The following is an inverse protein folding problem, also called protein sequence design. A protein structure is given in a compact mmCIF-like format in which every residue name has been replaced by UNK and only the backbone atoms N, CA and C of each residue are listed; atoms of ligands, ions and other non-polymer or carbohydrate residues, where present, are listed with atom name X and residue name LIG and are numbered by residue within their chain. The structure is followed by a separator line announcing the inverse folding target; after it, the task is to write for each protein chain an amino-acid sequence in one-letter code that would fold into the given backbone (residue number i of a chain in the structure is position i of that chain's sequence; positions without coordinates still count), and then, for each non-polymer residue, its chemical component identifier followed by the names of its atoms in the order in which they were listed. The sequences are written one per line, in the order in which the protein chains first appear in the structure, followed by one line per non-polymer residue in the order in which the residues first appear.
data_IF_855603189108
#
_entry.id   IF_855603189108
#
_cell.length_a   1.000
_cell.length_b   1.000
_cell.length_c   1.000
_cell.angle_alpha   90.00
_cell.angle_beta   90.00
_cell.angle_gamma   90.00
#
_symmetry.space_group_name_H-M   'P 1'
#
loop_
_entity.id
_entity.type
_entity.pdbx_description
1 polymer ?
#
# COMPACT_ATOMS: atom_id res chain seq x y z
N UNK A 1 4.17 12.55 -29.73
CA UNK A 1 2.92 13.01 -29.11
C UNK A 1 2.80 13.51 -27.64
N UNK A 2 2.47 14.59 -27.14
CA UNK A 2 3.32 14.75 -25.66
C UNK A 2 1.45 14.42 -24.61
N UNK A 3 1.62 13.31 -24.30
CA UNK A 3 0.25 12.87 -23.59
C UNK A 3 0.81 13.82 -22.08
N UNK A 4 -0.44 14.99 -21.95
CA UNK A 4 -0.43 15.82 -20.65
C UNK A 4 -0.94 14.99 -19.23
N UNK A 5 -0.18 14.46 -18.40
CA UNK A 5 -0.80 13.54 -17.26
C UNK A 5 -1.29 15.32 -16.30
N UNK A 6 -3.07 14.96 -16.37
CA UNK A 6 -3.27 15.64 -15.87
C UNK A 6 -3.44 15.04 -14.18
N UNK A 7 -3.81 16.23 -13.35
CA UNK A 7 -3.09 16.01 -11.72
C UNK A 7 -4.15 15.84 -11.14
N UNK A 8 -4.73 14.36 -10.71
CA UNK A 8 -5.15 14.10 -9.71
C UNK A 8 -4.82 14.49 -8.43
N UNK A 9 -3.91 15.36 -7.80
CA UNK A 9 -3.85 16.13 -6.64
C UNK A 9 -4.91 17.17 -5.94
N UNK A 10 -6.16 17.49 -7.32
CA UNK A 10 -6.68 18.21 -6.98
C UNK A 10 -8.44 18.21 -6.05
N UNK A 11 -8.20 16.69 -6.03
CA UNK A 11 -9.71 16.05 -5.35
C UNK A 11 -9.34 15.90 -3.26
N UNK A 12 -8.22 15.90 -2.80
CA UNK A 12 -7.98 15.43 -1.66
C UNK A 12 -8.19 16.89 -1.02
N UNK A 13 -8.68 18.27 -1.67
CA UNK A 13 -8.44 18.91 -0.53
C UNK A 13 -9.73 19.61 -0.11
N UNK A 14 -10.83 19.64 -0.58
CA UNK A 14 -12.48 19.78 -0.51
C UNK A 14 -13.09 18.98 0.80
N UNK A 15 -12.60 18.15 1.10
CA UNK A 15 -13.15 17.05 2.12
C UNK A 15 -12.90 17.54 3.84
N UNK A 16 -12.72 18.77 3.63
CA UNK A 16 -11.64 19.34 5.19
C UNK A 16 -13.03 19.53 6.11
N UNK A 17 -14.59 20.08 5.26
CA UNK A 17 -15.62 20.82 5.83
C UNK A 17 -16.82 20.36 6.29
N UNK A 18 -17.35 18.92 6.94
CA UNK A 18 -18.79 19.10 7.00
C UNK A 18 -18.69 18.62 8.82
N UNK A 19 -19.58 18.73 9.70
CA UNK A 19 -19.77 18.18 11.21
C UNK A 19 -19.20 18.32 12.25
N UNK A 20 -19.29 19.43 13.01
CA UNK A 20 -19.07 18.97 14.36
C UNK A 20 -19.95 18.27 14.98
N UNK A 21 -19.40 17.23 15.16
CA UNK A 21 -19.65 16.24 16.55
C UNK A 21 -18.99 15.33 17.27
N UNK A 22 -19.54 15.17 18.37
CA UNK A 22 -18.20 15.13 19.75
C UNK A 22 -18.25 13.71 19.37
N UNK A 23 -17.08 13.50 18.65
CA UNK A 23 -16.41 12.11 18.56
C UNK A 23 -14.62 12.13 18.81
N UNK A 24 -14.19 13.49 19.62
CA UNK A 24 -13.12 13.22 19.74
C UNK A 24 -12.50 12.29 20.99
N UNK A 25 -13.08 11.34 21.22
CA UNK A 25 -12.92 10.29 22.22
C UNK A 25 -12.94 8.47 21.67
N UNK A 26 -12.81 8.84 20.32
CA UNK A 26 -12.52 7.44 20.24
C UNK A 26 -11.26 6.68 19.33
N UNK A 27 -10.48 8.41 19.03
CA UNK A 27 -9.17 8.45 18.44
C UNK A 27 -8.04 7.41 19.44
N UNK A 28 -7.26 6.90 18.53
CA UNK A 28 -6.54 6.41 19.60
C UNK A 28 -5.29 7.28 20.58
N UNK A 29 -4.64 7.11 21.49
CA UNK A 29 -4.34 7.69 22.52
C UNK A 29 -2.66 7.90 22.17
N UNK A 30 -2.09 8.94 22.75
CA UNK A 30 -0.21 8.32 22.98
C UNK A 30 0.17 7.05 23.69
N UNK A 31 0.78 6.67 23.45
CA UNK A 31 1.32 5.17 23.53
C UNK A 31 0.29 3.86 22.99
N UNK A 32 -1.02 4.18 22.40
CA UNK A 32 -1.51 2.83 21.95
C UNK A 32 -1.32 2.58 20.83
N UNK A 33 -1.69 1.35 20.65
CA UNK A 33 -1.51 0.08 19.65
C UNK A 33 -2.70 -0.18 19.08
N UNK A 34 -2.60 -0.04 17.68
CA UNK A 34 -3.43 -0.75 16.74
C UNK A 34 -3.09 -1.81 16.05
N UNK A 35 -3.91 -2.53 16.20
CA UNK A 35 -3.46 -4.28 15.05
C UNK A 35 -4.33 -3.77 13.75
N UNK A 36 -3.64 -3.70 12.40
CA UNK A 36 -4.87 -4.15 11.34
C UNK A 36 -4.91 -4.47 10.54
N UNK A 37 -5.88 -5.51 10.45
CA UNK A 37 -5.93 -6.45 9.50
C UNK A 37 -6.33 -6.25 7.98
N UNK A 38 -5.73 -6.58 6.79
CA UNK A 38 -5.83 -5.88 5.55
C UNK A 38 -6.32 -7.01 4.69
N UNK A 39 -7.70 -7.41 4.56
CA UNK A 39 -7.79 -8.82 4.18
C UNK A 39 -8.11 -8.22 2.16
N UNK A 40 -8.37 -7.04 1.84
CA UNK A 40 -9.30 -6.62 0.57
C UNK A 40 -7.98 -5.69 -0.05
N UNK A 41 -7.14 -5.91 -0.49
CA UNK A 41 -5.58 -5.34 -1.28
C UNK A 41 -5.70 -5.67 -2.35
N UNK A 42 -5.56 -4.91 -3.46
CA UNK A 42 -4.68 -4.96 -5.01
C UNK A 42 -3.76 -4.37 -5.04
N UNK A 43 -2.55 -4.68 -5.63
CA UNK A 43 -1.32 -3.98 -6.04
C UNK A 43 -1.22 -3.64 -7.50
N UNK A 44 -1.11 -2.94 -8.10
CA UNK A 44 -1.11 -2.55 -9.55
C UNK A 44 0.63 -2.27 -10.06
N UNK A 45 1.05 -3.39 -10.34
CA UNK A 45 2.52 -2.83 -11.00
C UNK A 45 2.13 -2.46 -12.33
N UNK A 46 2.45 -1.32 -12.59
CA UNK A 46 2.86 -0.44 -14.11
C UNK A 46 3.95 -0.84 -14.51
N UNK A 47 3.80 -0.80 -16.27
CA UNK A 47 4.48 -1.83 -17.81
C UNK A 47 6.05 -0.83 -16.69
N UNK A 48 7.32 -1.73 -17.18
CA UNK A 48 8.35 -0.65 -17.10
C UNK A 48 8.83 0.35 -17.91
N UNK A 49 9.83 1.45 -17.80
CA UNK A 49 9.67 2.51 -18.82
C UNK A 49 10.42 2.41 -19.93
N UNK A 50 11.19 1.20 -20.11
CA UNK A 50 11.06 0.75 -21.41
C UNK A 50 10.19 -0.16 -22.00
N UNK A 51 9.01 -0.21 -21.72
CA UNK A 51 8.01 -1.68 -21.95
C UNK A 51 8.28 -2.67 -22.32
N UNK A 52 9.34 -3.03 -22.10
CA UNK A 52 9.81 -4.55 -22.18
C UNK A 52 9.12 -5.05 -21.39
N UNK A 53 8.91 -4.97 -19.62
CA UNK A 53 8.22 -5.60 -19.22
C UNK A 53 7.04 -5.49 -19.20
N UNK A 54 5.80 -6.95 -18.57
CA UNK A 54 4.77 -6.09 -18.51
C UNK A 54 4.18 -5.73 -16.86
N UNK A 55 3.20 -5.04 -17.13
CA UNK A 55 2.49 -4.54 -16.18
C UNK A 55 1.82 -5.94 -15.26
N UNK A 56 1.35 -6.20 -14.24
CA UNK A 56 0.53 -6.76 -13.30
C UNK A 56 -0.01 -6.50 -12.30
N UNK A 57 -1.10 -7.20 -11.73
CA UNK A 57 -1.69 -7.47 -10.60
C UNK A 57 -1.65 -8.54 -9.93
N UNK A 58 -1.65 -7.76 -8.77
CA UNK A 58 -1.68 -8.98 -7.24
C UNK A 58 -3.13 -8.58 -6.30
N UNK A 59 -3.40 -9.70 -5.65
CA UNK A 59 -4.07 -9.70 -4.76
C UNK A 59 -3.05 -9.65 -3.47
N UNK A 60 -3.43 -8.72 -2.33
CA UNK A 60 -2.77 -8.62 -1.61
C UNK A 60 -2.90 -7.97 -0.09
N UNK A 61 -3.41 -9.83 0.04
CA UNK A 61 -3.21 -9.48 2.04
C UNK A 61 -2.26 -9.18 2.46
N UNK A 62 -2.82 -8.38 3.68
CA UNK A 62 -1.81 -7.84 4.86
C UNK A 62 -1.84 -7.91 5.93
N UNK A 63 -1.39 -7.06 7.38
CA UNK A 63 -1.64 -6.89 8.55
C UNK A 63 -0.26 -5.84 8.78
N UNK A 64 -1.10 -5.06 9.76
CA UNK A 64 0.24 -3.97 10.42
C UNK A 64 -0.13 -3.73 11.74
N UNK A 65 0.93 -3.08 12.42
CA UNK A 65 0.78 -3.17 13.95
C UNK A 65 1.06 -1.51 14.11
N UNK A 66 0.80 0.00 14.13
CA UNK A 66 0.68 0.40 14.35
C UNK A 66 0.96 1.23 15.86
N UNK A 67 2.00 1.76 16.53
CA UNK A 67 2.14 2.13 17.74
C UNK A 67 2.09 4.01 17.02
N UNK A 68 1.39 4.29 18.66
CA UNK A 68 1.03 6.55 18.42
C UNK A 68 2.03 6.75 19.30
N UNK A 69 2.60 7.64 18.85
CA UNK A 69 4.32 8.61 19.57
C UNK A 69 3.19 9.57 19.75
N UNK A 70 2.26 10.36 19.34
CA UNK A 70 1.49 11.14 19.41
C UNK A 70 0.13 11.04 19.06
N UNK A 71 -0.73 12.42 19.67
CA UNK A 71 -1.87 11.87 18.84
C UNK A 71 -2.00 12.04 17.10
N UNK A 72 -1.15 13.03 16.68
CA UNK A 72 -0.79 13.13 15.06
C UNK A 72 -0.06 12.27 14.63
N UNK A 73 1.05 11.71 15.03
CA UNK A 73 2.33 10.72 14.72
C UNK A 73 2.24 9.23 15.27
N UNK A 74 2.25 8.25 14.37
CA UNK A 74 2.26 7.05 14.29
C UNK A 74 3.35 6.57 13.68
N UNK A 75 4.20 5.44 14.32
CA UNK A 75 4.93 4.31 13.48
C UNK A 75 3.91 3.28 13.19
N UNK A 76 4.16 2.77 12.02
CA UNK A 76 3.67 1.30 11.50
C UNK A 76 4.84 0.28 11.20
N UNK A 77 4.69 -0.91 10.88
CA UNK A 77 5.02 -1.78 10.87
C UNK A 77 3.91 -2.83 10.04
N UNK A 78 4.50 -3.41 8.66
CA UNK A 78 3.54 -3.76 7.74
C UNK A 78 4.29 -4.81 7.28
N UNK A 79 3.65 -6.23 7.08
CA UNK A 79 3.79 -6.98 6.46
C UNK A 79 2.59 -8.14 5.48
N UNK A 80 2.78 -8.28 4.26
CA UNK A 80 1.81 -8.67 3.28
C UNK A 80 2.15 -9.59 2.52
N UNK A 81 1.06 -10.57 1.95
CA UNK A 81 1.75 -10.82 0.32
C UNK A 81 0.81 -10.50 -0.67
N UNK A 82 1.72 -10.87 -1.67
CA UNK A 82 1.22 -10.62 -2.93
C UNK A 82 1.06 -11.96 -2.94
N UNK A 83 -0.77 -12.46 -3.58
CA UNK A 83 -0.71 -13.26 -4.24
C UNK A 83 -0.74 -13.24 -6.19
N UNK A 84 0.03 -14.07 -6.85
CA UNK A 84 -0.38 -14.01 -8.54
C UNK A 84 -1.84 -14.54 -8.64
N UNK A 85 -2.60 -13.49 -9.22
CA UNK A 85 -3.77 -13.92 -9.91
C UNK A 85 -3.50 -13.90 -11.67
N UNK A 86 -4.31 -15.03 -12.47
CA UNK A 86 -4.19 -15.43 -13.58
C UNK A 86 -4.67 -13.70 -14.03
N UNK A 87 -4.31 -13.51 -15.20
CA UNK A 87 -4.39 -12.26 -15.90
C UNK A 87 -3.45 -12.42 -17.56
N UNK A 88 -4.48 -11.64 -18.26
CA UNK A 88 -3.75 -11.08 -19.39
C UNK A 88 -2.50 -10.45 -19.52
N UNK A 89 -1.31 -11.02 -19.84
CA UNK A 89 0.09 -9.67 -19.45
C UNK A 89 -0.02 -9.27 -21.10
N UNK A 90 0.88 -8.62 -21.52
CA UNK A 90 0.90 -7.86 -22.58
C UNK A 90 2.63 -7.79 -22.50
N UNK A 91 3.49 -8.17 -22.82
CA UNK A 91 4.64 -8.53 -23.59
C UNK A 91 5.26 -8.34 -25.17
N UNK A 92 6.65 -8.27 -25.20
CA UNK A 92 7.23 -7.50 -25.96
C UNK A 92 6.79 -8.81 -28.25
N UNK A 93 6.36 -9.54 -27.00
CA UNK A 93 6.11 -11.44 -27.90
C UNK A 93 4.40 -11.45 -28.32
N UNK A 94 3.85 -10.36 -27.33
CA UNK A 94 2.17 -10.52 -27.76
C UNK A 94 1.56 -10.46 -26.05
N UNK A 95 -0.07 -11.03 -26.42
CA UNK A 95 -0.29 -11.48 -24.69
C UNK A 95 -0.89 -12.48 -24.81
N UNK A 96 -0.51 -12.67 -23.55
CA UNK A 96 -0.37 -14.17 -23.15
C UNK A 96 -1.22 -14.19 -21.35
N UNK A 97 -1.74 -14.88 -21.29
CA UNK A 97 -2.30 -15.49 -20.13
C UNK A 97 -1.34 -16.33 -18.96
N UNK A 98 -0.94 -15.48 -18.35
CA UNK A 98 -0.26 -16.38 -16.83
C UNK A 98 -0.80 -15.31 -15.82
N UNK A 99 -0.52 -16.57 -14.96
CA UNK A 99 -0.35 -15.92 -13.08
C UNK A 99 0.16 -15.31 -12.87
N UNK A 100 0.75 -13.96 -12.21
CA UNK A 100 1.55 -12.72 -11.76
C UNK A 100 2.24 -13.59 -10.78
N UNK A 101 3.15 -13.19 -10.77
CA UNK A 101 4.27 -13.66 -9.77
C UNK A 101 3.46 -13.43 -7.94
N UNK A 102 3.65 -14.32 -7.40
CA UNK A 102 3.98 -14.12 -6.13
C UNK A 102 5.14 -13.88 -5.21
N UNK A 103 4.94 -13.06 -3.79
CA UNK A 103 5.55 -11.94 -3.58
C UNK A 103 5.43 -11.45 -1.79
N UNK A 104 6.49 -11.40 -1.26
CA UNK A 104 6.32 -10.86 0.18
C UNK A 104 6.69 -9.10 0.06
N UNK A 105 5.83 -8.98 1.19
CA UNK A 105 6.32 -6.85 1.21
C UNK A 105 6.17 -6.59 3.13
N UNK A 106 7.02 -6.24 3.21
CA UNK A 106 7.05 -5.36 4.50
C UNK A 106 7.87 -4.32 4.34
N UNK A 107 7.28 -3.23 5.30
CA UNK A 107 7.75 -2.33 5.62
C UNK A 107 7.51 -1.49 6.90
N UNK A 108 8.30 -0.58 7.32
CA UNK A 108 7.96 0.65 8.10
C UNK A 108 7.73 1.98 7.92
N UNK A 109 6.92 2.50 7.76
CA UNK A 109 5.99 3.60 7.82
C UNK A 109 5.89 4.39 9.25
N UNK A 110 6.19 6.12 8.38
CA UNK A 110 5.75 7.00 9.63
C UNK A 110 4.12 7.46 8.84
N UNK A 111 3.94 7.67 10.28
CA UNK A 111 1.67 8.01 9.59
C UNK A 111 1.66 9.42 10.23
N UNK A 112 0.86 10.42 9.55
CA UNK A 112 0.82 11.70 9.78
C UNK A 112 -0.50 11.48 9.87
N UNK A 113 -1.42 11.94 10.64
CA UNK A 113 -2.93 12.22 11.22
C UNK A 113 -3.25 13.24 11.29
N UNK A 114 -3.95 14.12 10.14
CA UNK A 114 -4.99 15.67 10.68
C UNK A 114 -5.66 15.44 11.53
N UNK A 115 -5.69 16.89 12.65
CA UNK A 115 -6.20 17.26 13.29
C UNK A 115 -7.61 16.89 12.74
N UNK A 116 -8.48 15.79 13.44
CA UNK A 116 -10.14 16.09 13.18
C UNK A 116 -11.04 16.48 14.29
N UNK A 117 -12.19 16.74 14.01
CA UNK A 117 -12.85 17.29 15.02
C UNK A 117 -13.91 15.91 14.75
N UNK A 118 -14.06 15.26 14.13
CA UNK A 118 -15.34 13.71 13.96
C UNK A 118 -14.56 12.84 13.90
N UNK A 119 -15.03 11.68 13.30
CA UNK A 119 -14.87 9.96 13.76
C UNK A 119 -13.78 9.83 12.95
N UNK A 120 -13.42 10.63 11.44
CA UNK A 120 -12.97 10.18 10.51
C UNK A 120 -11.49 11.31 10.65
N UNK A 121 -10.62 10.44 10.46
CA UNK A 121 -8.77 11.08 10.48
C UNK A 121 -8.21 11.05 9.10
N UNK A 122 -8.10 11.54 8.63
CA UNK A 122 -7.34 11.90 7.24
C UNK A 122 -5.73 11.87 7.68
N UNK A 123 -4.73 11.13 7.24
CA UNK A 123 -3.63 10.92 7.12
C UNK A 123 -2.76 10.44 5.68
N UNK A 124 -1.32 11.11 6.14
CA UNK A 124 -0.19 10.69 4.98
C UNK A 124 0.47 9.77 5.52
N UNK A 125 0.94 8.58 4.66
CA UNK A 125 2.40 7.94 5.38
C UNK A 125 3.26 8.26 4.12
N UNK A 126 4.60 7.97 5.13
CA UNK A 126 5.60 7.78 4.28
C UNK A 126 6.69 6.54 4.68
N UNK A 127 6.89 5.87 4.37
CA UNK A 127 7.95 4.55 4.30
C UNK A 127 8.82 3.96 3.50
N UNK A 128 9.90 2.45 3.85
CA UNK A 128 10.74 2.29 3.44
C UNK A 128 10.36 0.76 3.49
N UNK A 129 10.95 -0.22 2.90
CA UNK A 129 11.05 -1.71 3.14
C UNK A 129 11.46 -2.48 2.12
N UNK A 130 11.13 -4.17 2.21
CA UNK A 130 11.21 -5.15 1.30
C UNK A 130 10.21 -5.65 -0.08
N UNK A 131 10.37 -5.81 -1.11
CA UNK A 131 9.67 -7.07 -1.55
C UNK A 131 10.54 -7.58 -1.87
N UNK A 132 9.60 -9.02 -1.87
CA UNK A 132 10.47 -10.30 -2.07
C UNK A 132 9.74 -10.91 -3.01
N UNK A 133 10.00 -11.27 -4.72
CA UNK A 133 9.70 -11.62 -4.98
C UNK A 133 10.08 -13.28 -5.34
N UNK A 134 8.64 -14.21 -5.11
CA UNK A 134 9.18 -15.06 -4.80
C UNK A 134 9.50 -16.42 -6.12
N UNK A 135 10.28 -17.71 -6.06
CA UNK A 135 10.40 -18.39 -7.40
C UNK A 135 8.81 -18.57 -8.29
N UNK A 136 9.10 -18.48 -9.49
CA UNK A 136 8.14 -18.63 -10.57
C UNK A 136 9.05 -19.09 -11.70
N UNK A 137 9.05 -20.34 -11.54
CA UNK A 137 9.56 -21.28 -12.69
C UNK A 137 9.13 -20.47 -14.40
N UNK A 138 7.68 -20.81 -14.38
CA UNK A 138 6.78 -20.47 -15.27
C UNK A 138 6.93 -18.90 -15.78
N UNK A 139 7.71 -17.79 -15.23
CA UNK A 139 7.89 -16.51 -16.23
C UNK A 139 9.44 -16.50 -15.90
N UNK A 140 9.91 -17.38 -15.75
CA UNK A 140 11.49 -17.53 -15.80
C UNK A 140 12.39 -16.87 -14.23
N UNK A 141 11.81 -16.71 -13.28
CA UNK A 141 12.05 -16.49 -12.15
C UNK A 141 12.99 -18.03 -11.48
N UNK A 142 14.01 -17.80 -11.52
CA UNK A 142 14.59 -19.18 -11.06
C UNK A 142 15.19 -18.81 -9.67
N UNK A 143 14.99 -17.94 -8.66
CA UNK A 143 15.35 -17.29 -7.75
C UNK A 143 14.66 -16.41 -7.03
N UNK A 144 14.30 -16.65 -5.66
CA UNK A 144 14.04 -15.92 -4.57
C UNK A 144 14.60 -14.76 -4.69
N UNK A 145 14.26 -13.53 -4.85
CA UNK A 145 15.13 -12.31 -4.85
C UNK A 145 14.32 -10.85 -4.22
N UNK A 146 14.70 -10.18 -3.43
CA UNK A 146 14.41 -8.80 -2.22
C UNK A 146 14.81 -7.59 -2.75
N UNK A 147 13.67 -7.05 -3.11
CA UNK A 147 14.09 -5.69 -3.55
C UNK A 147 13.73 -4.82 -2.53
N UNK A 148 14.83 -3.04 -3.05
CA UNK A 148 14.52 -2.48 -1.87
C UNK A 148 13.09 -1.32 -2.63
N UNK A 149 12.13 -1.28 -1.48
CA UNK A 149 10.82 -0.45 -1.71
C UNK A 149 10.82 0.92 -0.54
N UNK A 150 10.41 2.06 -1.84
CA UNK A 150 9.80 2.85 -0.84
C UNK A 150 8.15 3.22 -1.48
N UNK A 151 7.59 3.99 -0.06
CA UNK A 151 6.56 3.96 -0.39
C UNK A 151 5.74 5.55 -0.03
N UNK A 152 4.80 5.98 -0.27
CA UNK A 152 4.01 7.13 0.28
C UNK A 152 2.79 7.16 -0.36
N UNK A 153 1.56 7.37 0.75
CA UNK A 153 0.31 7.16 0.32
C UNK A 153 -0.48 7.84 1.59
N UNK A 154 -1.74 8.24 1.09
CA UNK A 154 -2.99 8.67 1.81
C UNK A 154 -4.02 7.92 2.30
N UNK A 155 -4.52 8.28 3.02
CA UNK A 155 -5.73 7.21 3.72
C UNK A 155 -6.84 8.02 4.44
N UNK A 156 -7.50 7.40 5.00
CA UNK A 156 -8.61 8.04 6.26
C UNK A 156 -8.84 6.54 7.04
N UNK A 157 -9.32 7.09 8.15
CA UNK A 157 -9.32 5.93 9.51
C UNK A 157 -10.41 6.41 9.85
N UNK A 158 -11.44 5.50 10.33
CA UNK A 158 -12.75 6.01 11.18
C UNK A 158 -12.50 4.96 12.37
N UNK A 159 -13.09 5.70 13.73
CA UNK A 159 -12.82 4.57 14.98
C UNK A 159 -14.43 4.86 15.14
N UNK A 160 -14.87 3.92 15.60
CA UNK A 160 -16.48 3.60 16.23
C UNK A 160 -16.18 4.06 17.68
N UNK A 161 -17.10 4.90 18.28
CA UNK A 161 -16.58 5.97 19.67
C UNK A 161 -17.17 5.02 20.74
N UNK A 162 -17.47 3.94 20.33
CA UNK A 162 -18.07 3.12 21.72
C UNK A 162 -16.78 1.97 21.51
N UNK A 163 -16.45 1.37 20.87
CA UNK A 163 -15.94 0.07 20.86
C UNK A 163 -14.36 0.40 19.74
N UNK A 164 -13.72 -1.08 20.20
CA UNK A 164 -12.21 -0.76 20.04
C UNK A 164 -11.91 -1.14 18.08
N UNK A 165 -12.68 -1.16 17.84
CA UNK A 165 -12.83 -1.57 16.18
C UNK A 165 -12.66 -0.14 15.60
N UNK A 166 -12.30 0.06 13.61
CA UNK A 166 -12.72 0.83 13.67
C UNK A 166 -12.16 0.38 11.71
N UNK A 167 -12.40 1.13 10.89
CA UNK A 167 -11.85 0.85 9.27
C UNK A 167 -11.24 2.40 8.87
N UNK A 168 -10.54 1.64 7.94
CA UNK A 168 -9.15 2.24 7.17
C UNK A 168 -9.51 2.11 5.59
N UNK A 169 -9.47 3.16 4.98
CA UNK A 169 -9.47 3.18 3.50
C UNK A 169 -7.66 3.92 3.19
N UNK A 170 -7.15 3.55 2.31
CA UNK A 170 -6.13 3.65 2.00
C UNK A 170 -5.44 3.20 0.49
N UNK A 171 -4.91 4.03 -0.16
CA UNK A 171 -4.20 3.81 -1.25
C UNK A 171 -2.60 4.66 -1.35
N UNK A 172 -1.36 3.82 -1.58
CA UNK A 172 -0.01 3.60 -1.75
C UNK A 172 0.55 3.93 -3.25
N UNK A 173 1.22 4.45 -3.78
CA UNK A 173 2.29 4.68 -3.94
C UNK A 173 3.59 3.99 -4.02
N UNK A 174 3.87 3.00 -4.92
CA UNK A 174 5.12 2.02 -4.14
C UNK A 174 6.06 2.45 -5.62
N UNK A 175 7.56 2.60 -4.88
CA UNK A 175 8.75 2.50 -5.90
C UNK A 175 9.35 1.39 -5.22
N UNK A 176 9.79 0.50 -6.04
CA UNK A 176 10.74 -0.80 -6.25
C UNK A 176 12.02 -0.65 -6.77
N UNK A 177 13.24 -0.32 -6.36
CA UNK A 177 14.63 -0.17 -6.77
C UNK A 177 14.69 -1.08 -8.06
N UNK A 178 15.22 -0.93 -8.58
CA UNK A 178 15.89 -1.79 -9.98
C UNK A 178 17.28 -2.71 -9.50
N UNK A 179 17.67 -3.85 -9.81
CA UNK A 179 18.52 -4.39 -9.48
C UNK A 179 19.13 -5.21 -10.66
N UNK A 180 20.45 -4.92 -10.97
CA UNK A 180 21.37 -5.52 -12.18
C UNK A 180 21.03 -6.97 -12.52
N UNK A 181 20.75 -7.83 -10.90
CA UNK A 181 20.08 -8.89 -11.41
C UNK A 181 19.12 -9.62 -11.24
N UNK A 182 18.20 -8.69 -11.62
CA UNK A 182 16.49 -9.18 -11.24
C UNK A 182 16.07 -10.10 -12.61
N UNK A 183 14.96 -10.68 -12.28
CA UNK A 183 14.66 -11.73 -13.29
C UNK A 183 13.85 -11.01 -14.10
N UNK A 184 14.13 -11.40 -15.67
CA UNK A 184 13.92 -10.34 -16.96
C UNK A 184 12.74 -10.40 -16.88
N UNK A 185 11.69 -10.93 -15.83
CA UNK A 185 9.90 -10.69 -15.89
C UNK A 185 9.88 -9.23 -15.17
N UNK A 186 10.91 -8.79 -13.92
CA UNK A 186 10.59 -7.70 -12.97
C UNK A 186 11.36 -6.74 -13.96
N UNK A 187 12.45 -6.74 -14.58
CA UNK A 187 13.31 -6.00 -15.00
C UNK A 187 14.58 -5.17 -14.49
N UNK A 188 15.83 -4.94 -14.82
CA UNK A 188 16.64 -3.96 -14.32
C UNK A 188 16.35 -2.74 -13.87
N UNK A 189 15.01 -1.97 -13.93
CA UNK A 189 14.64 -0.99 -13.95
C UNK A 189 13.44 -0.62 -12.60
N UNK A 190 13.68 0.23 -12.07
CA UNK A 190 12.48 1.18 -11.02
C UNK A 190 11.43 0.44 -11.46
N UNK A 191 10.98 -0.57 -10.85
CA UNK A 191 9.20 -0.29 -10.71
C UNK A 191 8.35 0.21 -10.22
N UNK A 192 7.23 0.68 -10.90
CA UNK A 192 6.29 1.38 -9.51
C UNK A 192 5.00 0.65 -9.62
N UNK A 193 4.04 1.18 -8.17
CA UNK A 193 3.05 0.10 -8.00
C UNK A 193 2.21 1.14 -7.30
N UNK A 194 1.18 1.24 -7.64
CA UNK A 194 -0.13 1.56 -6.87
C UNK A 194 -1.19 0.43 -6.51
N UNK A 195 -1.53 0.70 -4.69
CA UNK A 195 -1.98 -0.38 -3.97
C UNK A 195 -3.11 0.55 -3.09
N UNK A 196 -4.75 -0.49 -3.56
CA UNK A 196 -5.40 0.55 -2.57
C UNK A 196 -6.11 -0.83 -1.88
N UNK A 197 -6.26 -0.32 -0.51
CA UNK A 197 -7.32 -1.30 -0.05
C UNK A 197 -8.09 -0.52 1.21
N UNK A 198 -8.88 -1.90 1.47
CA UNK A 198 -9.78 -1.63 2.93
C UNK A 198 -9.08 -2.25 4.11
N UNK A 199 -9.56 -2.22 5.19
CA UNK A 199 -8.98 -2.73 6.52
C UNK A 199 -9.43 -2.44 7.49
N UNK A 200 -9.58 -3.34 8.28
CA UNK A 200 -10.19 -3.33 9.85
C UNK A 200 -9.15 -3.07 11.08
N UNK A 201 -9.58 -2.10 11.76
CA UNK A 201 -8.66 -1.51 12.91
C UNK A 201 -8.84 -1.80 14.18
N UNK A 202 -7.89 -2.73 14.93
CA UNK A 202 -8.35 -3.05 16.78
C UNK A 202 -7.19 -2.65 17.37
N UNK A 203 -7.87 -1.89 18.00
CA UNK A 203 -6.70 -0.67 19.38
C UNK A 203 -6.68 -2.13 20.46
N UNK A 204 -5.70 -2.02 20.52
CA UNK A 204 -5.58 -3.47 21.74
C UNK A 204 -4.79 -2.94 22.56
N UNK A 205 -4.29 -1.38 23.01
CA UNK A 205 -3.85 -0.58 24.23
C UNK A 205 -4.52 0.65 24.41
N UNK A 206 -4.69 0.67 25.48
CA UNK A 206 -5.48 2.17 26.16
C UNK A 206 -4.41 2.05 27.24
#
# INVERSE_FOLDING_TARGET
MKRRVAPIVAVIATLAFVGRASAQESAPRVGSVVVTVIPASATFFTQSQSGKEPGFTNYAPAGDVEFYLSRYVSVEGEIGGGIGVSQELQGASGTSHRASPSLVTYSGNVVVTAPSTGALAPYLTIGTGGLTLLRASALGIADTKTFFTGNVGAGVKWFNATSRWGVRADYRFIAVRGDDEAPNFFGQETRYANRAYGALLINVGR
#
